data_IF_224275521365
#
_entry.id   IF_224275521365
#
_cell.length_a   1.000
_cell.length_b   1.000
_cell.length_c   1.000
_cell.angle_alpha   90.00
_cell.angle_beta   90.00
_cell.angle_gamma   90.00
#
_symmetry.space_group_name_H-M   'P 1'
#
loop_
_entity.id
_entity.type
_entity.pdbx_description
1 polymer ?
#
# COMPACT_ATOMS: atom_id res chain seq x y z
N UNK A 1 21.72 28.42 -4.17
CA UNK A 1 20.09 28.07 -4.80
C UNK A 1 21.23 26.69 -4.96
N UNK A 2 19.88 25.77 -4.49
CA UNK A 2 20.53 23.96 -3.84
C UNK A 2 19.09 23.59 -4.09
N UNK A 3 18.75 22.14 -4.64
CA UNK A 3 17.74 21.14 -4.94
C UNK A 3 18.04 20.13 -3.72
N UNK A 4 17.13 20.07 -2.87
CA UNK A 4 16.91 18.95 -1.91
C UNK A 4 16.46 18.15 -2.11
N UNK A 5 17.03 16.51 -1.72
CA UNK A 5 16.20 15.02 -1.64
C UNK A 5 15.73 14.89 -0.25
N UNK A 6 14.16 14.82 -0.31
CA UNK A 6 13.64 14.86 0.93
C UNK A 6 13.53 13.30 1.46
N UNK A 7 14.58 12.63 2.15
CA UNK A 7 14.45 10.63 2.64
C UNK A 7 14.29 10.55 3.59
N UNK A 8 14.91 11.12 4.94
CA UNK A 8 14.35 11.32 6.27
C UNK A 8 12.77 11.75 6.64
N UNK A 9 12.51 11.44 5.47
CA UNK A 9 10.71 11.54 6.29
C UNK A 9 10.41 12.90 4.82
N UNK A 10 9.00 13.79 5.41
CA UNK A 10 8.35 14.94 4.98
C UNK A 10 9.20 16.09 5.54
N UNK A 11 9.36 15.95 6.76
CA UNK A 11 9.24 17.24 7.43
C UNK A 11 10.82 18.30 6.79
N UNK A 12 12.02 17.52 6.33
CA UNK A 12 13.02 18.04 5.56
C UNK A 12 12.52 18.94 4.39
N UNK A 13 11.72 18.67 3.33
CA UNK A 13 11.48 18.83 2.23
C UNK A 13 10.39 20.30 2.88
N UNK A 14 8.88 20.10 3.36
CA UNK A 14 8.50 21.17 4.44
C UNK A 14 9.65 22.48 4.31
N UNK A 15 10.61 22.47 5.04
CA UNK A 15 11.63 23.09 5.37
C UNK A 15 12.50 23.93 4.80
N UNK A 16 12.53 23.06 3.83
CA UNK A 16 13.51 23.47 2.40
C UNK A 16 12.93 24.20 0.99
N UNK A 17 11.43 23.92 1.18
CA UNK A 17 10.46 24.66 0.05
C UNK A 17 10.10 26.30 0.60
N UNK A 18 9.80 25.68 1.93
CA UNK A 18 9.84 27.14 2.86
C UNK A 18 10.61 28.29 2.66
N UNK A 19 12.14 28.07 2.81
CA UNK A 19 13.15 28.11 2.53
C UNK A 19 13.23 28.45 0.81
N UNK A 20 12.57 28.47 0.12
CA UNK A 20 12.51 28.58 -1.27
C UNK A 20 13.35 27.66 -2.29
N UNK A 21 13.58 26.49 -1.62
CA UNK A 21 14.74 25.69 -2.41
C UNK A 21 13.65 24.76 -3.02
N UNK A 22 14.08 24.24 -4.18
CA UNK A 22 13.37 22.99 -4.81
C UNK A 22 13.56 21.94 -4.65
N UNK A 23 12.61 21.11 -3.98
CA UNK A 23 12.75 19.56 -3.32
C UNK A 23 11.86 18.43 -4.10
N UNK A 24 12.78 17.36 -4.09
CA UNK A 24 12.37 16.15 -4.90
C UNK A 24 11.94 15.10 -3.74
N UNK A 25 10.72 14.41 -3.29
CA UNK A 25 10.58 14.11 -2.31
C UNK A 25 10.44 12.41 -2.53
N UNK A 26 11.25 11.89 -1.64
CA UNK A 26 11.84 10.59 -1.49
C UNK A 26 11.41 9.66 -0.09
N UNK A 27 10.61 10.18 0.79
CA UNK A 27 10.66 9.99 1.97
C UNK A 27 10.04 8.34 2.31
N UNK A 28 11.19 7.66 3.19
CA UNK A 28 11.57 6.83 3.51
C UNK A 28 10.32 5.38 3.53
N UNK A 29 9.49 6.27 4.19
CA UNK A 29 8.00 5.59 4.97
C UNK A 29 7.03 5.36 3.42
N UNK A 30 7.53 5.95 2.63
CA UNK A 30 6.50 5.66 0.99
C UNK A 30 7.32 5.56 0.38
N UNK A 31 8.47 5.98 -0.32
CA UNK A 31 8.66 5.71 -1.59
C UNK A 31 10.36 4.66 -1.46
N UNK A 32 10.72 4.04 -0.45
CA UNK A 32 11.81 3.14 -0.48
C UNK A 32 11.33 1.96 -0.74
N UNK A 33 11.39 1.25 -1.67
CA UNK A 33 11.04 0.22 -2.81
C UNK A 33 11.73 -1.38 -2.26
N UNK A 34 13.14 -0.40 -1.35
CA UNK A 34 13.98 -1.91 -0.78
C UNK A 34 13.49 -2.47 0.65
N UNK A 35 11.86 -1.55 1.33
CA UNK A 35 11.25 -2.07 2.66
C UNK A 35 10.13 -3.32 1.82
N UNK A 36 9.98 -4.18 3.24
CA UNK A 36 9.14 -5.08 2.87
C UNK A 36 7.61 -4.94 2.19
N UNK A 37 6.82 -5.26 1.12
CA UNK A 37 5.58 -5.10 0.88
C UNK A 37 4.73 -5.94 1.10
N UNK A 38 5.20 -7.26 1.80
CA UNK A 38 4.02 -8.13 1.80
C UNK A 38 4.40 -8.41 2.91
N UNK A 39 3.93 -9.04 4.27
CA UNK A 39 4.30 -10.03 5.14
C UNK A 39 5.52 -10.62 5.04
N UNK A 40 6.42 -10.23 5.62
CA UNK A 40 8.27 -10.40 6.00
C UNK A 40 8.18 -12.18 6.16
N UNK A 41 6.89 -12.84 6.54
CA UNK A 41 7.19 -14.23 6.95
C UNK A 41 7.25 -15.17 5.61
N UNK A 42 6.18 -14.41 4.79
CA UNK A 42 5.90 -15.55 3.27
C UNK A 42 6.54 -14.44 2.12
N UNK A 43 8.00 -13.64 2.24
CA UNK A 43 8.64 -12.96 1.35
C UNK A 43 9.66 -12.57 1.63
N UNK A 44 11.17 -12.68 0.35
CA UNK A 44 12.26 -12.93 0.46
C UNK A 44 13.01 -11.92 1.06
N UNK A 45 14.11 -11.93 2.27
CA UNK A 45 14.74 -11.09 2.34
C UNK A 45 14.54 -9.59 2.04
N UNK A 46 14.88 -8.43 2.76
CA UNK A 46 14.22 -7.54 2.26
C UNK A 46 15.07 -6.44 3.53
N UNK A 47 15.45 -4.81 3.98
CA UNK A 47 15.99 -4.08 4.36
C UNK A 47 15.20 -3.43 5.52
N UNK A 48 13.80 -4.25 6.23
CA UNK A 48 13.24 -3.87 6.76
C UNK A 48 12.25 -3.37 6.85
N UNK A 49 11.53 -2.57 7.56
CA UNK A 49 10.05 -1.36 7.03
C UNK A 49 9.14 -2.65 6.42
N UNK A 50 7.92 -1.36 5.88
CA UNK A 50 6.90 -1.81 5.71
C UNK A 50 6.29 -0.87 4.58
N UNK A 51 6.39 -1.11 3.32
CA UNK A 51 5.88 -0.14 2.16
C UNK A 51 4.90 -0.67 1.21
N UNK A 52 3.67 -0.72 1.04
CA UNK A 52 3.04 -1.69 0.33
C UNK A 52 2.60 -0.78 -1.08
N UNK A 53 1.50 -1.67 -1.96
CA UNK A 53 1.40 -0.87 -3.24
C UNK A 53 0.22 0.10 -2.72
N UNK A 54 -0.72 0.08 -1.66
CA UNK A 54 -1.48 0.92 -1.41
C UNK A 54 -0.89 2.19 -0.60
N UNK A 55 0.02 1.67 0.40
CA UNK A 55 0.48 3.19 0.53
C UNK A 55 1.65 3.88 -0.64
N UNK A 56 1.94 3.49 -1.70
CA UNK A 56 2.77 3.67 -2.39
C UNK A 56 1.91 5.09 -2.93
N UNK A 57 0.81 4.23 -3.34
CA UNK A 57 -0.27 4.83 -4.03
C UNK A 57 -0.70 6.14 -3.00
N UNK A 58 -1.36 6.21 -1.95
CA UNK A 58 -1.52 6.93 -0.97
C UNK A 58 -1.17 8.34 -0.62
N UNK A 59 0.27 7.89 -0.88
CA UNK A 59 1.27 9.33 -1.08
C UNK A 59 0.55 10.85 -1.58
N UNK A 60 0.72 11.16 -1.25
CA UNK A 60 0.95 13.11 -1.49
C UNK A 60 1.97 13.68 -1.55
N UNK A 61 2.68 14.19 -2.53
CA UNK A 61 4.15 14.62 -2.79
C UNK A 61 3.92 16.17 -2.31
N UNK A 62 2.42 16.68 -2.55
CA UNK A 62 2.53 18.07 -2.42
C UNK A 62 1.89 17.99 -0.18
N UNK A 63 2.83 18.41 0.31
CA UNK A 63 2.65 18.51 2.11
C UNK A 63 1.32 19.18 2.22
N UNK A 64 -0.27 19.23 2.59
CA UNK A 64 -0.73 20.32 2.69
C UNK A 64 -0.46 21.25 4.19
N UNK A 65 0.53 21.23 4.46
CA UNK A 65 1.06 22.40 5.86
C UNK A 65 2.04 23.34 4.65
N UNK A 66 2.12 23.35 3.16
CA UNK A 66 2.50 24.23 2.18
C UNK A 66 1.13 25.31 2.02
N UNK A 67 1.92 26.51 1.82
CA UNK A 67 1.00 27.05 1.11
C UNK A 67 1.26 27.17 -0.35
N UNK A 68 0.06 27.63 -1.11
CA UNK A 68 0.30 27.74 -2.67
C UNK A 68 2.01 28.31 -3.27
N UNK A 69 2.50 29.17 -2.36
CA UNK A 69 3.44 29.63 -3.36
C UNK A 69 5.00 29.10 -2.71
N UNK A 70 4.88 27.94 -1.93
CA UNK A 70 5.77 27.25 -1.20
C UNK A 70 5.41 26.09 -1.72
N UNK A 71 4.24 25.52 -2.65
CA UNK A 71 4.36 23.82 -2.87
C UNK A 71 4.65 24.03 -4.39
N UNK A 72 5.15 25.20 -5.05
CA UNK A 72 5.79 25.07 -6.35
C UNK A 72 7.10 24.77 -6.09
N UNK A 73 7.65 24.60 -4.99
CA UNK A 73 9.13 24.19 -4.67
C UNK A 73 9.26 22.85 -4.76
N UNK A 74 8.25 21.99 -4.67
CA UNK A 74 7.76 20.31 -4.27
C UNK A 74 8.04 20.31 -6.36
N UNK A 75 9.40 19.83 -6.67
CA UNK A 75 9.24 19.61 -8.42
C UNK A 75 9.24 18.49 -8.65
N UNK A 76 9.10 17.36 -7.61
CA UNK A 76 8.69 15.61 -7.96
C UNK A 76 9.06 14.70 -6.60
N UNK A 77 8.34 13.44 -7.06
CA UNK A 77 8.50 12.69 -6.05
C UNK A 77 10.00 11.66 -6.97
N UNK A 78 10.28 10.64 -5.74
CA UNK A 78 11.42 9.59 -6.88
C UNK A 78 11.43 8.20 -5.31
N UNK A 79 10.96 7.33 -6.26
CA UNK A 79 11.33 6.13 -5.66
C UNK A 79 12.45 5.46 -5.66
N UNK A 80 13.06 5.06 -4.17
CA UNK A 80 14.69 4.83 -4.19
C UNK A 80 14.63 3.36 -3.86
N UNK A 81 16.05 2.74 -4.59
CA UNK A 81 16.13 1.42 -4.86
C UNK A 81 17.25 0.74 -4.62
N UNK A 82 17.35 0.41 -3.18
CA UNK A 82 19.05 0.92 -2.34
C UNK A 82 19.30 -1.35 -2.78
N UNK A 83 20.59 -1.36 -3.21
CA UNK A 83 20.41 -2.93 -3.59
C UNK A 83 20.75 -3.95 -2.37
N UNK A 84 21.40 -3.67 -1.46
CA UNK A 84 21.91 -4.30 -0.32
C UNK A 84 21.49 -5.48 -0.06
N UNK A 85 20.04 -5.96 -0.42
CA UNK A 85 19.83 -7.03 0.11
C UNK A 85 18.91 -7.65 -1.47
N UNK A 86 19.57 -7.34 -3.19
CA UNK A 86 19.16 -6.99 -4.30
C UNK A 86 20.03 -7.78 -5.17
N UNK A 87 20.55 -9.20 -4.63
CA UNK A 87 22.07 -9.35 -5.49
C UNK A 87 21.75 -9.13 -7.27
N UNK A 88 20.51 -9.30 -7.54
CA UNK A 88 20.18 -9.80 -9.21
C UNK A 88 18.96 -8.47 -9.37
N UNK A 89 18.69 -8.84 -11.00
CA UNK A 89 17.89 -8.13 -11.38
C UNK A 89 16.52 -8.55 -10.98
N UNK A 90 16.29 -9.71 -10.94
CA UNK A 90 15.07 -10.20 -10.54
C UNK A 90 14.59 -10.42 -9.13
N UNK A 91 15.31 -9.94 -8.20
CA UNK A 91 14.69 -8.92 -6.72
C UNK A 91 14.76 -7.62 -6.90
N UNK A 92 15.23 -7.05 -7.68
CA UNK A 92 15.32 -5.54 -8.08
C UNK A 92 13.67 -5.46 -8.27
N UNK A 93 13.18 -6.26 -9.99
CA UNK A 93 12.01 -5.90 -10.09
C UNK A 93 10.84 -6.56 -9.15
N UNK A 94 11.03 -7.80 -9.04
CA UNK A 94 10.30 -7.94 -7.67
C UNK A 94 9.53 -6.90 -6.65
N UNK A 95 10.92 -6.38 -6.08
CA UNK A 95 10.41 -4.74 -5.58
C UNK A 95 10.07 -3.76 -5.99
N UNK A 96 10.31 -3.55 -6.86
CA UNK A 96 10.09 -2.22 -7.68
C UNK A 96 8.78 -2.38 -8.23
N UNK A 97 8.27 -3.74 -8.83
CA UNK A 97 7.09 -3.64 -9.65
C UNK A 97 6.18 -4.14 -8.91
N UNK A 98 4.76 -3.79 -8.52
CA UNK A 98 4.28 -2.76 -9.24
C UNK A 98 4.33 -1.33 -8.48
N UNK A 99 5.01 -1.10 -7.56
CA UNK A 99 5.21 -0.23 -6.37
C UNK A 99 5.37 1.06 -7.65
N UNK A 100 6.36 1.00 -8.32
CA UNK A 100 6.95 1.80 -9.80
C UNK A 100 6.01 2.79 -10.66
N UNK A 101 4.50 1.46 -10.88
CA UNK A 101 3.09 1.86 -11.65
C UNK A 101 2.33 3.04 -10.44
N UNK A 102 2.37 2.54 -8.96
CA UNK A 102 1.70 3.46 -8.10
C UNK A 102 2.62 4.75 -7.80
N UNK A 103 3.92 4.95 -7.82
CA UNK A 103 4.82 6.23 -7.91
C UNK A 103 4.50 6.78 -9.15
N UNK A 104 4.38 6.27 -10.48
CA UNK A 104 4.43 7.08 -11.29
C UNK A 104 3.10 7.67 -11.19
N UNK A 105 2.12 7.03 -10.94
CA UNK A 105 0.26 7.59 -11.21
C UNK A 105 0.64 9.15 -9.45
N UNK A 106 1.16 8.39 -8.57
CA UNK A 106 1.14 9.92 -7.96
C UNK A 106 1.82 11.03 -8.49
N UNK A 107 2.99 10.78 -9.08
CA UNK A 107 3.20 11.83 -9.52
C UNK A 107 2.81 12.76 -10.89
N UNK A 108 2.43 11.77 -11.85
CA UNK A 108 1.30 12.38 -13.23
C UNK A 108 0.49 12.64 -13.04
N UNK A 109 -0.85 12.17 -12.12
CA UNK A 109 -2.43 12.18 -11.84
C UNK A 109 -2.18 13.19 -10.68
N UNK A 110 -3.14 14.00 -11.21
CA UNK A 110 -4.20 15.48 -9.82
C UNK A 110 -3.94 14.66 -8.95
N UNK A 111 -4.16 15.49 -7.50
CA UNK A 111 -4.43 14.59 -6.65
C UNK A 111 -5.74 13.94 -6.32
N UNK A 112 -7.05 14.71 -6.71
CA UNK A 112 -8.63 15.13 -6.78
C UNK A 112 -8.71 13.95 -7.58
N UNK A 113 -8.32 13.10 -8.93
CA UNK A 113 -8.35 11.95 -9.56
C UNK A 113 -7.88 10.78 -9.35
N UNK A 114 -7.13 10.83 -8.62
CA UNK A 114 -6.56 9.53 -8.04
C UNK A 114 -7.54 8.85 -7.07
N UNK A 115 -8.26 7.66 -8.13
CA UNK A 115 -8.96 6.49 -7.47
C UNK A 115 -8.18 5.00 -6.86
N UNK A 116 -8.23 4.36 -6.25
CA UNK A 116 -7.45 3.48 -5.50
C UNK A 116 -8.36 2.01 -6.13
N UNK A 117 -9.64 1.91 -6.08
CA UNK A 117 -10.31 0.63 -6.40
C UNK A 117 -9.97 0.68 -8.38
N UNK A 118 -10.15 2.07 -8.81
CA UNK A 118 -9.65 2.03 -10.32
C UNK A 118 -7.84 1.86 -10.66
N UNK A 119 -7.04 2.13 -10.06
CA UNK A 119 -5.65 1.95 -10.38
C UNK A 119 -5.58 0.23 -10.03
N UNK A 120 -5.96 -0.60 -9.07
CA UNK A 120 -6.40 -1.35 -8.72
C UNK A 120 -6.50 -2.70 -10.32
N UNK A 121 -7.84 -2.18 -10.49
CA UNK A 121 -8.28 -2.54 -11.91
C UNK A 121 -6.91 -2.46 -12.53
N UNK A 122 -6.77 -1.27 -13.02
CA UNK A 122 -5.76 -0.96 -14.17
C UNK A 122 -4.10 -1.59 -13.90
N UNK A 123 -3.96 -1.92 -12.92
CA UNK A 123 -2.61 -2.31 -12.59
C UNK A 123 -2.87 -3.69 -12.36
N UNK A 124 -4.07 -4.61 -12.37
CA UNK A 124 -4.14 -5.74 -12.62
C UNK A 124 -3.50 -6.02 -13.76
N UNK A 125 -3.69 -5.18 -14.80
CA UNK A 125 -3.54 -5.50 -16.33
C UNK A 125 -2.03 -5.70 -16.28
N UNK A 126 -1.03 -4.21 -15.97
CA UNK A 126 0.37 -4.26 -15.94
C UNK A 126 0.98 -6.10 -15.39
N UNK A 127 0.31 -6.61 -14.71
CA UNK A 127 0.67 -7.91 -14.46
C UNK A 127 0.33 -9.26 -15.46
N UNK A 128 -0.60 -9.07 -16.62
CA UNK A 128 -0.15 -9.78 -17.75
C UNK A 128 1.13 -9.22 -18.33
N UNK A 129 1.19 -7.92 -18.69
CA UNK A 129 2.08 -6.98 -19.28
C UNK A 129 3.54 -7.72 -18.64
N UNK A 130 3.54 -7.53 -17.40
CA UNK A 130 5.02 -7.87 -17.13
C UNK A 130 5.09 -9.68 -17.13
N UNK A 131 3.75 -10.27 -16.84
CA UNK A 131 3.98 -11.69 -17.21
C UNK A 131 4.72 -12.04 -18.62
N UNK A 132 4.21 -11.23 -19.43
CA UNK A 132 4.39 -11.69 -21.12
C UNK A 132 5.36 -11.24 -21.21
N UNK A 133 6.75 -9.78 -20.50
CA UNK A 133 7.66 -9.96 -20.96
C UNK A 133 8.85 -10.50 -20.25
N UNK A 134 8.19 -11.67 -18.90
CA UNK A 134 8.99 -12.15 -18.05
C UNK A 134 9.75 -11.16 -17.10
N UNK A 135 8.98 -10.24 -16.67
CA UNK A 135 9.91 -9.75 -15.62
C UNK A 135 9.28 -10.19 -14.40
N UNK A 136 9.99 -10.25 -13.17
CA UNK A 136 9.98 -10.41 -12.07
C UNK A 136 8.59 -9.44 -11.00
N UNK A 137 7.76 -10.11 -10.78
CA UNK A 137 6.95 -9.06 -10.04
C UNK A 137 6.39 -9.54 -8.71
N UNK A 138 6.06 -8.70 -7.90
CA UNK A 138 5.22 -9.08 -6.92
C UNK A 138 3.67 -8.96 -6.99
N UNK A 139 3.11 -9.92 -6.64
CA UNK A 139 1.41 -10.01 -7.03
C UNK A 139 1.32 -8.88 -5.60
N UNK A 140 1.71 -8.38 -5.19
CA UNK A 140 1.23 -7.28 -3.46
C UNK A 140 0.46 -7.80 -1.86
N UNK A 141 0.25 -7.52 -1.22
CA UNK A 141 -0.08 -8.06 -0.14
C UNK A 141 -1.44 -8.72 -0.21
N UNK A 142 -1.29 -10.11 0.19
CA UNK A 142 -2.42 -10.50 0.66
C UNK A 142 -2.86 -10.00 1.81
N UNK A 143 -2.79 -9.23 3.17
CA UNK A 143 -3.35 -8.88 4.07
C UNK A 143 -4.86 -8.36 3.49
N UNK A 144 -5.06 -8.48 4.72
CA UNK A 144 -6.94 -7.81 4.97
C UNK A 144 -6.96 -6.61 5.78
N UNK A 145 -7.33 -5.59 5.50
CA UNK A 145 -7.42 -4.45 6.06
C UNK A 145 -9.22 -4.21 6.52
N UNK A 146 -9.42 -4.70 8.17
CA UNK A 146 -10.81 -4.79 8.79
C UNK A 146 -10.99 -2.92 9.06
N UNK A 147 -12.00 -2.36 7.94
CA UNK A 147 -12.15 -1.06 8.32
C UNK A 147 -13.16 -1.10 8.53
N UNK A 148 -13.50 -0.69 9.94
CA UNK A 148 -14.53 0.01 10.69
C UNK A 148 -14.90 1.74 10.27
N UNK A 149 -16.38 1.52 9.76
CA UNK A 149 -16.75 2.42 9.34
C UNK A 149 -17.37 3.30 10.48
N UNK A 150 -18.90 3.24 10.14
CA UNK A 150 -20.04 4.38 10.84
C UNK A 150 -20.36 3.46 12.25
N UNK A 151 -20.65 3.83 13.80
CA UNK A 151 -21.98 3.25 14.28
C UNK A 151 -23.05 3.20 13.76
N UNK A 152 -23.79 2.25 14.17
CA UNK A 152 -25.56 2.07 14.00
C UNK A 152 -26.05 2.16 15.11
N UNK A 153 -27.75 1.70 14.79
CA UNK A 153 -28.22 1.39 16.23
C UNK A 153 -27.53 0.14 16.09
N UNK A 154 -27.45 -1.04 16.03
CA UNK A 154 -27.30 -2.65 15.84
C UNK A 154 -25.81 -3.00 16.39
N UNK A 155 -24.88 -1.97 16.05
CA UNK A 155 -23.62 -1.67 16.25
C UNK A 155 -22.55 -1.05 15.49
N UNK A 156 -21.35 -1.70 14.88
CA UNK A 156 -20.65 -0.80 14.07
C UNK A 156 -20.36 -1.62 12.57
N UNK A 157 -20.51 -0.98 11.36
CA UNK A 157 -20.19 -1.45 10.53
C UNK A 157 -18.86 -1.48 9.87
N UNK A 158 -18.82 -2.65 9.02
CA UNK A 158 -17.52 -3.35 8.89
C UNK A 158 -17.31 -3.43 7.68
N UNK A 159 -16.43 -3.27 6.55
CA UNK A 159 -15.69 -3.42 5.44
C UNK A 159 -14.13 -3.89 5.64
N UNK A 160 -14.13 -5.15 4.66
CA UNK A 160 -12.77 -5.71 4.16
C UNK A 160 -12.29 -5.64 3.18
N UNK A 161 -10.64 -4.68 3.77
CA UNK A 161 -10.37 -4.41 2.31
C UNK A 161 -9.06 -5.29 2.26
N UNK A 162 -8.39 -5.23 0.81
CA UNK A 162 -7.26 -5.83 0.16
C UNK A 162 -6.64 -5.20 -0.88
N UNK A 163 -5.62 -5.18 -1.07
CA UNK A 163 -4.36 -4.81 -2.24
C UNK A 163 -4.70 -5.62 -3.66
N UNK A 164 -5.05 -6.81 -2.91
CA UNK A 164 -5.16 -8.10 -4.46
C UNK A 164 -6.61 -7.35 -4.85
N UNK A 165 -6.61 -7.20 -6.54
CA UNK A 165 -7.75 -7.32 -7.21
C UNK A 165 -8.43 -8.72 -7.08
N UNK A 166 -10.12 -8.20 -6.57
CA UNK A 166 -10.82 -9.64 -6.89
C UNK A 166 -10.78 -10.64 -6.38
N UNK A 167 -10.36 -10.62 -4.55
CA UNK A 167 -9.48 -11.46 -3.70
C UNK A 167 -11.01 -12.49 -3.32
N UNK A 168 -10.57 -13.72 -2.89
CA UNK A 168 -11.52 -14.39 -1.92
C UNK A 168 -10.92 -14.27 -0.88
N UNK A 169 -12.09 -13.05 0.17
CA UNK A 169 -11.53 -13.27 1.67
C UNK A 169 -12.52 -14.31 2.47
N UNK A 170 -12.20 -14.96 2.98
CA UNK A 170 -12.73 -15.34 4.33
C UNK A 170 -12.39 -14.62 5.58
N UNK A 171 -14.03 -15.17 6.68
CA UNK A 171 -13.51 -14.38 7.67
C UNK A 171 -14.39 -14.57 8.96
N UNK A 172 -14.37 -14.52 10.65
CA UNK A 172 -14.85 -15.20 11.25
C UNK A 172 -14.95 -13.72 12.16
N UNK A 173 -15.99 -14.06 12.89
CA UNK A 173 -16.48 -12.90 14.37
C UNK A 173 -16.65 -13.24 15.54
N UNK A 174 -16.05 -14.39 15.61
CA UNK A 174 -15.59 -15.00 17.26
C UNK A 174 -14.31 -15.14 17.64
N UNK A 175 -13.36 -14.70 16.55
CA UNK A 175 -12.09 -14.82 17.08
C UNK A 175 -11.29 -16.08 16.40
N UNK A 176 -11.67 -16.86 16.13
CA UNK A 176 -11.29 -17.93 15.32
C UNK A 176 -10.65 -17.91 13.88
N UNK A 177 -9.41 -18.61 13.99
CA UNK A 177 -8.95 -18.36 12.41
C UNK A 177 -9.97 -18.35 11.39
N UNK A 178 -9.57 -17.88 10.33
CA UNK A 178 -10.50 -18.35 9.35
C UNK A 178 -9.87 -18.88 8.55
N UNK A 179 -11.05 -20.20 7.60
CA UNK A 179 -10.48 -21.48 6.50
C UNK A 179 -11.42 -20.91 5.86
N UNK A 180 -11.06 -21.71 4.69
CA UNK A 180 -12.26 -21.50 3.37
C UNK A 180 -13.74 -22.73 3.69
N UNK A 181 -14.23 -23.32 4.85
CA UNK A 181 -15.55 -22.68 5.18
C UNK A 181 -16.15 -21.66 5.78
N UNK A 182 -15.46 -20.87 6.20
CA UNK A 182 -15.48 -19.91 7.14
C UNK A 182 -15.84 -18.81 6.43
N UNK A 183 -16.89 -17.73 6.93
CA UNK A 183 -18.02 -17.00 6.11
C UNK A 183 -17.14 -15.93 4.89
N UNK A 184 -17.48 -16.49 3.64
CA UNK A 184 -17.09 -15.46 2.26
C UNK A 184 -17.67 -14.17 2.28
N UNK A 185 -16.51 -13.41 2.19
CA UNK A 185 -17.12 -11.76 2.46
C UNK A 185 -17.90 -11.33 0.86
N UNK A 186 -18.47 -10.40 1.04
CA UNK A 186 -19.22 -9.89 -0.18
C UNK A 186 -20.16 -8.60 -0.62
N UNK A 187 -20.02 -8.15 1.00
CA UNK A 187 -20.35 -6.85 1.18
C UNK A 187 -19.90 -6.33 2.80
N UNK A 188 -19.63 -4.75 3.14
CA UNK A 188 -20.57 -5.11 4.50
C UNK A 188 -21.00 -4.95 4.98
N UNK A 189 -20.71 -5.73 6.30
CA UNK A 189 -21.73 -5.94 7.47
C UNK A 189 -21.40 -5.56 8.64
N UNK A 190 -22.76 -5.77 9.82
CA UNK A 190 -22.66 -4.71 10.82
C UNK A 190 -22.55 -5.93 11.85
N UNK A 191 -21.24 -5.62 13.31
CA UNK A 191 -20.80 -6.23 14.15
C UNK A 191 -21.42 -5.56 15.46
N UNK A 192 -22.01 -6.24 16.76
CA UNK A 192 -21.66 -5.52 17.86
C UNK A 192 -20.28 -5.33 18.20
N UNK A 193 -20.02 -4.03 19.40
CA UNK A 193 -19.20 -3.60 20.49
C UNK A 193 -18.67 -4.96 21.04
N UNK A 194 -17.34 -4.90 21.03
CA UNK A 194 -16.72 -6.03 21.62
C UNK A 194 -16.02 -7.43 20.39
N UNK A 195 -16.96 -6.97 19.59
CA UNK A 195 -16.82 -8.32 18.55
C UNK A 195 -14.98 -8.56 18.04
N UNK A 196 -14.72 -9.79 18.06
CA UNK A 196 -13.27 -9.83 17.27
C UNK A 196 -13.42 -10.51 15.89
N UNK A 197 -13.19 -9.60 14.81
CA UNK A 197 -12.91 -10.47 13.65
C UNK A 197 -11.51 -10.75 12.92
N UNK A 198 -11.59 -12.24 12.41
CA UNK A 198 -10.00 -12.29 12.22
C UNK A 198 -10.79 -12.43 10.18
N UNK A 199 -10.49 -12.36 9.59
CA UNK A 199 -10.11 -12.14 7.84
C UNK A 199 -8.56 -12.32 7.12
N UNK A 200 -8.88 -13.09 6.34
CA UNK A 200 -7.62 -13.46 5.47
C UNK A 200 -8.13 -13.73 4.21
N UNK A 201 -7.14 -13.82 3.27
CA UNK A 201 -7.18 -13.93 1.41
C UNK A 201 -6.80 -15.59 1.11
N UNK A 202 -7.60 -15.90 0.71
CA UNK A 202 -7.39 -17.52 -0.18
C UNK A 202 -7.18 -17.21 -2.06
N UNK A 203 -5.85 -17.81 -2.52
CA UNK A 203 -5.65 -18.32 -3.57
C UNK A 203 -5.50 -19.38 -3.80
N UNK A 204 -6.43 -20.11 -4.80
CA UNK A 204 -6.53 -21.64 -5.41
C UNK A 204 -6.51 -22.21 -3.85
N UNK A 205 -7.49 -21.93 -3.03
CA UNK A 205 -7.52 -22.80 -1.45
C UNK A 205 -6.57 -22.49 -0.60
N UNK A 206 -5.10 -21.86 -1.39
CA UNK A 206 -3.90 -21.59 0.16
C UNK A 206 -4.23 -20.26 0.77
N UNK A 207 -3.83 -20.22 2.07
CA UNK A 207 -4.33 -19.05 3.03
C UNK A 207 -2.78 -18.55 2.45
N UNK A 208 -2.34 -17.23 2.11
CA UNK A 208 -1.52 -16.57 1.65
C UNK A 208 -0.60 -15.74 2.44
N UNK A 209 -1.36 -14.88 3.54
CA UNK A 209 -0.63 -14.66 4.99
C UNK A 209 -1.44 -14.59 5.65
N UNK A 210 -0.84 -14.00 7.06
CA UNK A 210 -1.64 -14.03 8.19
C UNK A 210 -2.78 -13.32 8.14
N UNK A 211 -3.86 -14.08 8.76
CA UNK A 211 -4.72 -13.55 9.38
C UNK A 211 -5.13 -11.62 9.37
N UNK A 212 -5.47 -10.88 8.96
CA UNK A 212 -5.68 -9.40 9.39
C UNK A 212 -7.17 -9.85 10.89
N UNK A 213 -6.55 -9.14 12.13
CA UNK A 213 -7.01 -9.46 13.10
C UNK A 213 -7.61 -7.69 13.61
N UNK A 214 -8.60 -7.74 14.12
CA UNK A 214 -9.56 -6.20 14.62
C UNK A 214 -10.34 -6.57 15.68
N UNK A 215 -10.34 -6.32 16.78
CA UNK A 215 -11.52 -5.42 17.82
C UNK A 215 -11.94 -4.81 18.02
N UNK A 216 -13.73 -4.78 17.35
CA UNK A 216 -14.46 -3.39 17.50
C UNK A 216 -14.52 -2.86 18.58
N UNK A 217 -14.11 -1.75 18.72
CA UNK A 217 -13.78 -0.98 19.93
C UNK A 217 -14.84 0.44 20.27
#
# INVERSE_FOLDING_TARGET
HATLESWRGIQGGIEAARHGHDVIMAPIQYLYFTRYQANRKFQPLAAGGFTSLKKVYSYEPVPAELNAREAKYIIGAEGCVWTEYMPDIKKVQYMALPRMAALAETDWTPAKEKNWPDFQRRVSRHFMIYKALGYNYSPGSYKVDIVIQDSTKSGFRVALQSEIYHPEIHYTTNGSRPDLNSKKYDKPFVVPRGTTIQAAVFVKGKLMEVPGIKIVK
#
